data_IF_779558299688
#
_entry.id   IF_779558299688
#
_cell.length_a   1.000
_cell.length_b   1.000
_cell.length_c   1.000
_cell.angle_alpha   90.00
_cell.angle_beta   90.00
_cell.angle_gamma   90.00
#
_symmetry.space_group_name_H-M   'P 1'
#
loop_
_entity.id
_entity.type
_entity.pdbx_description
1 polymer ?
#
# COMPACT_ATOMS: atom_id res chain seq x y z
N UNK A 1 -4.18 2.31 -19.49
CA UNK A 1 -3.18 2.18 -18.50
C UNK A 1 -3.38 3.36 -17.84
N UNK A 2 -3.51 3.58 -16.49
CA UNK A 2 -4.10 5.17 -15.33
C UNK A 2 -2.54 5.43 -15.54
N UNK A 3 -2.52 6.96 -15.45
CA UNK A 3 -1.33 7.82 -15.60
C UNK A 3 -1.23 8.29 -14.19
N UNK A 4 -0.22 8.84 -13.48
CA UNK A 4 0.10 9.66 -12.24
C UNK A 4 0.42 11.07 -13.02
N UNK A 5 -0.34 11.76 -12.56
CA UNK A 5 -0.92 13.18 -13.11
C UNK A 5 -0.47 14.50 -11.67
N UNK A 6 -0.12 14.05 -10.53
CA UNK A 6 0.19 14.89 -9.21
C UNK A 6 1.40 14.91 -9.21
N UNK A 7 2.07 15.63 -7.76
CA UNK A 7 3.29 15.86 -7.45
C UNK A 7 4.34 14.85 -8.14
N UNK A 8 4.21 13.55 -7.64
CA UNK A 8 4.80 12.20 -7.69
C UNK A 8 5.27 12.00 -9.37
N UNK A 9 4.51 12.78 -10.52
CA UNK A 9 4.94 12.70 -11.77
C UNK A 9 6.48 13.38 -12.17
N UNK A 10 6.76 14.45 -11.15
CA UNK A 10 8.16 15.21 -11.58
C UNK A 10 9.34 13.94 -11.20
N UNK A 11 9.46 13.66 -9.75
CA UNK A 11 10.36 12.90 -9.60
C UNK A 11 10.42 11.38 -10.36
N UNK A 12 9.27 10.79 -10.65
CA UNK A 12 9.22 9.77 -10.97
C UNK A 12 9.19 10.02 -12.85
N UNK A 13 9.28 11.04 -13.17
CA UNK A 13 9.67 10.81 -14.76
C UNK A 13 10.75 10.23 -15.46
N UNK A 14 11.81 10.18 -14.44
CA UNK A 14 13.25 9.97 -15.06
C UNK A 14 12.71 7.92 -15.05
N UNK A 15 11.98 7.46 -14.56
CA UNK A 15 11.83 6.03 -14.32
C UNK A 15 10.80 5.59 -15.84
N UNK A 16 9.87 6.47 -16.11
CA UNK A 16 9.08 6.08 -17.17
C UNK A 16 10.13 6.24 -18.47
N UNK A 17 11.10 7.01 -18.47
CA UNK A 17 12.42 6.81 -20.11
C UNK A 17 13.32 4.80 -19.69
N UNK A 18 13.65 5.08 -18.65
CA UNK A 18 14.56 3.75 -18.45
C UNK A 18 13.74 2.62 -19.33
N UNK A 19 15.08 1.57 -19.79
CA UNK A 19 14.64 0.15 -20.50
C UNK A 19 13.63 -0.17 -20.16
N UNK A 20 14.10 -0.93 -18.61
CA UNK A 20 13.24 -1.38 -18.00
C UNK A 20 11.68 -1.62 -17.48
N UNK A 21 11.16 0.08 -17.66
CA UNK A 21 10.27 0.78 -17.62
C UNK A 21 9.17 0.26 -18.64
N UNK A 22 10.00 0.35 -20.23
CA UNK A 22 9.18 0.13 -21.44
C UNK A 22 9.26 -1.01 -21.75
N UNK A 23 9.86 -1.89 -21.22
CA UNK A 23 9.47 -3.88 -20.75
C UNK A 23 8.56 -3.60 -20.13
N UNK A 24 8.13 -3.36 -18.67
CA UNK A 24 7.29 -3.66 -17.85
C UNK A 24 5.84 -3.18 -18.65
N UNK A 25 5.83 -2.35 -18.90
CA UNK A 25 4.72 -1.38 -20.22
C UNK A 25 4.36 -2.47 -21.29
N UNK A 26 5.15 -3.03 -21.91
CA UNK A 26 4.98 -3.90 -23.02
C UNK A 26 4.43 -5.24 -22.57
N UNK A 27 5.12 -5.66 -21.19
CA UNK A 27 4.46 -7.28 -20.83
C UNK A 27 3.40 -6.74 -20.14
N UNK A 28 3.10 -5.63 -19.31
CA UNK A 28 2.02 -5.47 -18.73
C UNK A 28 0.70 -5.18 -20.08
N UNK A 29 1.04 -4.33 -21.05
CA UNK A 29 -0.10 -4.27 -21.76
C UNK A 29 -0.51 -5.58 -22.48
N UNK A 30 0.40 -6.52 -22.71
CA UNK A 30 0.09 -7.69 -23.56
C UNK A 30 -0.39 -8.54 -22.59
N UNK A 31 -0.40 -8.47 -20.85
CA UNK A 31 -1.02 -9.55 -20.08
C UNK A 31 -2.35 -8.93 -20.04
N UNK A 32 -2.70 -7.77 -20.15
CA UNK A 32 -4.09 -6.90 -20.34
C UNK A 32 -4.75 -7.18 -21.73
N UNK A 33 -4.41 -7.57 -22.18
CA UNK A 33 -4.84 -8.04 -23.94
C UNK A 33 -4.66 -9.26 -24.15
N UNK A 34 -4.63 -10.15 -23.35
CA UNK A 34 -4.53 -11.57 -23.49
C UNK A 34 -4.81 -12.08 -22.46
N UNK A 35 -4.80 -11.64 -20.92
CA UNK A 35 -5.68 -12.10 -19.81
C UNK A 35 -6.20 -11.47 -18.98
N UNK A 36 -6.70 -12.03 -17.65
CA UNK A 36 -7.62 -11.44 -16.95
C UNK A 36 -6.80 -11.13 -15.96
N UNK A 37 -6.36 -9.62 -15.71
CA UNK A 37 -5.43 -9.08 -14.61
C UNK A 37 -6.02 -7.88 -13.77
N UNK A 38 -5.89 -8.35 -12.68
CA UNK A 38 -6.16 -6.68 -11.67
C UNK A 38 -4.81 -6.03 -11.36
N UNK A 39 -5.45 -4.97 -10.53
CA UNK A 39 -6.48 -4.31 -10.97
C UNK A 39 -7.00 -4.13 -12.08
N UNK A 40 -8.07 -3.11 -12.52
CA UNK A 40 -8.96 -2.45 -13.40
C UNK A 40 -7.24 -1.51 -14.16
N UNK A 41 -6.98 -1.05 -15.04
CA UNK A 41 -5.87 -0.39 -15.70
C UNK A 41 -5.63 0.47 -15.22
N UNK A 42 -6.92 1.51 -15.36
CA UNK A 42 -6.97 2.71 -14.56
C UNK A 42 -6.41 2.74 -13.05
N UNK A 43 -6.57 1.63 -12.34
CA UNK A 43 -7.12 2.10 -11.25
C UNK A 43 -4.82 1.69 -10.79
N UNK A 44 -4.38 1.10 -11.50
CA UNK A 44 -2.65 0.67 -11.36
C UNK A 44 -2.30 1.64 -10.39
N UNK A 45 -2.16 2.76 -10.67
CA UNK A 45 -1.38 3.69 -9.74
C UNK A 45 -2.16 4.49 -8.83
N UNK A 46 -3.64 3.72 -8.44
CA UNK A 46 -4.44 4.64 -6.98
C UNK A 46 -3.67 4.95 -5.88
N UNK A 47 -2.16 3.93 -5.69
CA UNK A 47 -1.65 4.96 -4.55
C UNK A 47 -1.30 5.87 -4.34
N UNK A 48 -0.81 6.27 -5.74
CA UNK A 48 -0.16 7.68 -5.97
C UNK A 48 -1.32 8.40 -5.68
N UNK A 49 -1.83 8.17 -6.90
CA UNK A 49 -3.20 9.21 -7.15
C UNK A 49 -3.93 9.88 -5.95
N UNK A 50 -4.17 8.57 -4.92
CA UNK A 50 -5.07 8.88 -3.59
C UNK A 50 -3.81 9.98 -3.24
N UNK A 51 -2.84 9.41 -2.59
CA UNK A 51 -1.95 9.96 -1.75
C UNK A 51 -0.52 10.78 -2.26
N UNK A 52 -0.82 11.86 -2.80
CA UNK A 52 0.29 12.64 -3.58
C UNK A 52 1.12 12.50 -2.54
N UNK A 53 2.74 13.51 -3.10
CA UNK A 53 4.27 13.00 -2.16
C UNK A 53 3.60 13.78 -1.88
N UNK A 54 3.59 14.85 -1.64
CA UNK A 54 3.72 16.19 -0.57
C UNK A 54 2.98 15.95 0.64
N UNK A 55 1.88 14.92 0.61
CA UNK A 55 0.99 14.32 1.70
C UNK A 55 1.53 13.30 2.45
N UNK A 56 2.15 12.51 1.91
CA UNK A 56 2.55 11.04 2.44
C UNK A 56 2.82 11.28 3.66
N UNK A 57 2.42 10.68 4.90
CA UNK A 57 2.78 11.04 6.29
C UNK A 57 2.82 9.30 6.37
N UNK A 58 2.24 8.22 6.38
CA UNK A 58 2.62 7.11 6.36
C UNK A 58 2.31 5.96 4.98
N UNK A 59 3.72 5.19 5.06
CA UNK A 59 3.33 4.23 4.10
C UNK A 59 3.58 3.09 4.52
N UNK A 60 2.53 2.03 3.93
CA UNK A 60 2.14 0.77 3.88
C UNK A 60 2.26 0.02 2.87
N UNK A 61 3.73 -1.04 2.86
CA UNK A 61 3.91 -2.05 2.03
C UNK A 61 3.19 -2.84 1.93
N UNK A 62 3.04 -3.48 1.09
CA UNK A 62 1.83 -5.03 0.55
C UNK A 62 2.91 -5.64 -0.43
N UNK A 63 2.38 -6.83 -1.22
CA UNK A 63 3.15 -7.61 -2.22
C UNK A 63 3.00 -7.21 -3.60
N UNK A 64 1.41 -8.18 -3.33
CA UNK A 64 0.83 -7.76 -4.75
C UNK A 64 -0.65 -7.48 -4.84
N UNK A 65 -1.64 -7.14 -5.89
CA UNK A 65 -2.87 -6.95 -6.19
C UNK A 65 -3.90 -8.52 -5.17
N UNK A 66 -5.27 -8.05 -4.53
CA UNK A 66 -5.61 -9.42 -4.40
C UNK A 66 -5.92 -9.61 -6.10
N UNK A 67 -6.35 -11.33 -5.96
CA UNK A 67 -6.27 -11.76 -7.81
C UNK A 67 -7.29 -12.74 -7.60
N UNK A 68 -8.02 -12.52 -6.53
CA UNK A 68 -9.78 -12.81 -7.23
C UNK A 68 -10.97 -11.39 -7.93
N UNK A 69 -11.70 -11.90 -8.54
CA UNK A 69 -12.61 -10.57 -9.69
C UNK A 69 -13.07 -9.88 -8.50
N UNK A 70 -13.36 -8.69 -8.71
CA UNK A 70 -13.79 -7.33 -8.42
C UNK A 70 -12.55 -6.46 -6.68
N UNK A 71 -12.27 -7.34 -6.70
CA UNK A 71 -10.98 -7.14 -5.07
C UNK A 71 -10.30 -5.86 -5.12
N UNK A 72 -9.33 -6.31 -6.45
CA UNK A 72 -8.10 -5.00 -6.41
C UNK A 72 -8.99 -3.73 -6.54
N UNK A 73 -8.07 -2.86 -6.19
CA UNK A 73 -8.57 -1.30 -6.87
C UNK A 73 -7.10 -0.65 -6.51
N UNK A 74 -5.94 -0.92 -6.69
CA UNK A 74 -4.72 -0.30 -6.69
C UNK A 74 -3.90 0.51 -5.14
N UNK A 75 -4.79 -0.02 -4.04
CA UNK A 75 -4.23 0.39 -2.94
C UNK A 75 -3.96 -1.29 -2.18
N UNK A 76 -2.97 -1.45 -1.50
CA UNK A 76 -2.60 -2.80 -0.60
C UNK A 76 -3.77 -2.67 0.46
N UNK A 77 -3.91 -4.04 0.91
CA UNK A 77 -4.85 -4.91 1.82
C UNK A 77 -6.65 -4.18 1.95
N UNK A 78 -6.58 -2.85 0.59
CA UNK A 78 -8.00 -2.43 0.90
C UNK A 78 -9.19 -2.90 -0.61
N UNK A 79 -10.30 -3.44 -0.49
CA UNK A 79 -11.14 -4.16 -1.82
C UNK A 79 -12.35 -2.97 -1.61
N UNK A 80 -12.58 -3.15 -2.64
CA UNK A 80 -13.83 -2.19 -3.45
C UNK A 80 -15.03 -2.47 -2.06
N UNK A 81 -16.10 -1.28 -1.85
CA UNK A 81 -17.42 -1.42 -0.72
C UNK A 81 -18.24 -2.71 -0.85
N UNK A 82 -18.34 -3.15 -2.04
CA UNK A 82 -19.51 -4.37 -2.34
C UNK A 82 -18.64 -6.22 -2.02
N UNK A 83 -17.75 -5.66 -1.27
CA UNK A 83 -16.55 -7.28 -1.60
C UNK A 83 -16.41 -7.67 -0.15
N UNK A 84 -16.38 -9.03 0.03
CA UNK A 84 -16.07 -9.28 1.02
C UNK A 84 -14.96 -9.23 1.50
N UNK A 85 -14.54 -9.02 3.14
CA UNK A 85 -13.34 -7.93 3.91
C UNK A 85 -12.88 -9.05 3.68
N UNK A 86 -10.90 -9.17 2.87
CA UNK A 86 -10.15 -10.47 3.11
C UNK A 86 -9.61 -10.77 4.55
N UNK A 87 -9.10 -12.18 4.63
CA UNK A 87 -8.75 -12.26 5.96
C UNK A 87 -7.72 -11.33 6.97
N UNK A 88 -6.34 -11.32 5.65
CA UNK A 88 -5.36 -9.59 6.47
C UNK A 88 -6.15 -8.98 6.73
N UNK A 89 -7.29 -8.08 6.19
CA UNK A 89 -7.76 -7.00 6.29
C UNK A 89 -8.88 -6.95 7.73
N UNK A 90 -9.47 -8.36 8.10
CA UNK A 90 -10.12 -8.56 9.02
C UNK A 90 -9.03 -8.56 10.59
N UNK A 91 -7.65 -8.89 10.49
CA UNK A 91 -6.42 -9.34 11.27
C UNK A 91 -6.71 -7.47 11.76
N UNK A 92 -6.14 -6.62 10.54
CA UNK A 92 -5.99 -5.28 10.30
C UNK A 92 -6.85 -4.69 11.75
N UNK A 93 -8.28 -5.04 11.18
CA UNK A 93 -9.21 -4.09 11.77
C UNK A 93 -9.10 -4.76 13.03
N UNK A 94 -9.42 -6.20 13.21
CA UNK A 94 -9.23 -6.34 14.96
C UNK A 94 -7.78 -5.66 15.87
N UNK A 95 -6.70 -5.61 14.72
CA UNK A 95 -5.69 -4.73 15.65
C UNK A 95 -6.02 -3.38 15.87
N UNK A 96 -6.74 -2.46 14.79
CA UNK A 96 -6.88 -1.78 15.02
C UNK A 96 -8.05 -1.31 15.62
N UNK A 97 -8.85 -2.32 16.41
CA UNK A 97 -10.21 -2.08 17.29
C UNK A 97 -9.21 -2.60 18.77
N UNK A 98 -8.67 -3.55 18.73
CA UNK A 98 -7.52 -3.49 19.76
C UNK A 98 -6.71 -2.74 20.29
N UNK A 99 -6.00 -1.93 19.00
CA UNK A 99 -5.25 -0.62 19.55
C UNK A 99 -6.00 0.92 19.95
N UNK A 100 -6.66 1.17 19.51
CA UNK A 100 -7.25 2.28 19.36
C UNK A 100 -9.25 2.41 19.62
N UNK A 101 -9.14 1.00 19.78
CA UNK A 101 -11.15 0.99 20.43
C UNK A 101 -11.83 1.36 18.98
N UNK A 102 -11.60 1.24 18.27
CA UNK A 102 -12.06 1.60 16.77
C UNK A 102 -13.16 0.57 16.62
N UNK A 103 -14.43 0.74 16.07
CA UNK A 103 -15.60 -0.46 15.72
C UNK A 103 -15.11 -0.85 14.38
N UNK A 104 -15.15 -2.43 14.37
CA UNK A 104 -15.20 -2.95 13.52
C UNK A 104 -15.82 -2.89 11.89
N UNK A 105 -15.60 -1.43 10.61
CA UNK A 105 -16.37 -1.77 10.01
C UNK A 105 -16.91 -2.59 8.94
N UNK A 106 -18.14 -2.38 8.11
CA UNK A 106 -18.67 -3.51 6.95
C UNK A 106 -18.27 -3.65 5.88
N UNK A 107 -17.29 -3.06 5.39
CA UNK A 107 -16.47 -2.81 4.11
C UNK A 107 -14.99 -2.97 4.39
N UNK A 108 -14.37 -3.02 3.48
CA UNK A 108 -12.80 -2.42 2.96
C UNK A 108 -12.07 -1.83 2.37
N UNK A 109 -12.73 -0.81 1.98
CA UNK A 109 -12.67 0.29 1.46
C UNK A 109 -12.37 1.38 2.22
N UNK A 110 -10.22 1.25 1.72
CA UNK A 110 -9.55 2.00 2.32
C UNK A 110 -9.32 3.53 2.02
N UNK A 111 -9.71 3.90 0.74
CA UNK A 111 -9.90 4.88 0.48
C UNK A 111 -8.90 6.11 1.35
N UNK A 112 -10.33 6.28 2.31
CA UNK A 112 -10.41 7.26 3.35
C UNK A 112 -8.54 7.50 4.05
N UNK A 113 -8.50 6.08 4.80
CA UNK A 113 -7.29 6.15 4.93
C UNK A 113 -5.73 6.84 3.84
N UNK A 114 -5.61 6.77 2.28
CA UNK A 114 -5.43 7.13 1.68
C UNK A 114 -5.07 8.56 1.40
N UNK A 115 -6.78 9.16 1.09
CA UNK A 115 -7.21 10.92 1.46
C UNK A 115 -6.30 11.54 2.26
N UNK A 116 -6.12 10.91 3.69
CA UNK A 116 -5.42 11.56 4.97
C UNK A 116 -3.74 11.16 4.49
N UNK A 117 -2.91 10.89 3.63
CA UNK A 117 -1.50 11.06 3.87
C UNK A 117 -1.10 9.39 4.00
N UNK A 118 -1.89 8.27 4.04
CA UNK A 118 -1.49 6.89 4.21
C UNK A 118 -1.33 5.94 2.88
N UNK A 119 -0.21 6.15 2.17
CA UNK A 119 0.60 5.41 1.04
C UNK A 119 0.17 4.01 0.88
N UNK A 120 -0.81 3.39 0.57
CA UNK A 120 -0.81 2.35 0.43
C UNK A 120 -0.47 1.26 -0.67
N UNK A 121 0.94 1.18 -1.03
CA UNK A 121 1.94 0.73 -1.87
C UNK A 121 2.00 -0.91 -1.91
N UNK A 122 1.76 -1.59 -3.28
CA UNK A 122 1.94 -2.75 -3.56
C UNK A 122 3.27 -2.89 -4.08
N UNK A 123 4.25 -3.64 -3.95
CA UNK A 123 5.55 -3.28 -4.61
C UNK A 123 5.42 -3.93 -6.06
N UNK A 124 4.99 -4.83 -6.26
CA UNK A 124 3.84 -5.11 -7.51
C UNK A 124 2.31 -4.95 -7.29
N UNK A 125 2.27 -3.83 -8.69
CA UNK A 125 1.24 -3.12 -9.30
C UNK A 125 0.19 -4.07 -9.68
N UNK A 126 0.40 -5.35 -10.44
CA UNK A 126 -0.88 -6.02 -10.88
C UNK A 126 -0.70 -7.53 -10.49
N UNK A 127 -1.63 -8.12 -11.20
CA UNK A 127 -1.48 -9.66 -11.46
C UNK A 127 -2.64 -10.37 -11.85
N UNK A 128 -2.01 -11.50 -12.67
CA UNK A 128 -3.38 -12.88 -13.27
C UNK A 128 -4.10 -12.71 -12.43
N UNK A 129 -5.33 -13.09 -12.53
CA UNK A 129 -6.57 -13.83 -11.93
C UNK A 129 -6.39 -14.94 -11.45
N UNK A 130 -6.47 -15.27 -10.59
CA UNK A 130 -6.28 -16.38 -9.16
C UNK A 130 -4.86 -16.81 -9.46
N UNK A 131 -3.79 -16.55 -9.55
CA UNK A 131 -2.25 -16.40 -9.69
C UNK A 131 -1.66 -15.54 -8.80
N UNK A 132 -1.67 -15.72 -7.70
CA UNK A 132 -1.09 -14.68 -7.11
C UNK A 132 0.67 -14.73 -7.40
N UNK A 133 1.69 -13.44 -6.96
CA UNK A 133 2.89 -13.56 -7.46
C UNK A 133 3.04 -13.49 -9.25
N UNK A 134 2.00 -13.66 -9.85
CA UNK A 134 2.07 -14.04 -11.56
C UNK A 134 2.77 -13.15 -11.80
N UNK A 135 3.02 -11.53 -11.07
CA UNK A 135 3.64 -10.34 -11.98
C UNK A 135 4.55 -10.37 -11.61
N UNK A 136 5.70 -10.85 -10.21
CA UNK A 136 6.70 -10.58 -10.07
C UNK A 136 7.54 -10.67 -10.68
N UNK A 137 8.80 -9.69 -10.82
CA UNK A 137 10.06 -9.87 -11.46
C UNK A 137 10.00 -9.63 -12.98
N UNK A 138 8.91 -8.74 -13.09
CA UNK A 138 8.38 -8.20 -14.65
C UNK A 138 8.81 -6.40 -14.56
N UNK A 139 9.83 -6.15 -13.63
CA UNK A 139 10.32 -4.43 -13.50
C UNK A 139 8.87 -3.95 -12.35
N UNK A 140 8.16 -4.47 -12.30
CA UNK A 140 7.25 -3.33 -10.92
C UNK A 140 8.05 -3.41 -9.81
N UNK A 141 8.94 -3.91 -9.14
CA UNK A 141 9.54 -3.81 -7.92
C UNK A 141 10.76 -2.64 -8.16
N UNK A 142 11.52 -2.50 -9.41
CA UNK A 142 11.95 -2.00 -9.81
C UNK A 142 11.55 -0.31 -9.59
N UNK A 143 10.25 -0.27 -10.17
CA UNK A 143 9.57 1.07 -10.36
C UNK A 143 8.99 1.39 -9.04
N UNK A 144 8.63 0.38 -8.22
CA UNK A 144 8.24 0.53 -6.56
C UNK A 144 9.35 1.30 -5.64
N UNK A 145 10.62 0.24 -6.02
CA UNK A 145 11.79 0.78 -5.46
C UNK A 145 12.17 1.91 -5.46
N UNK A 146 12.33 2.53 -6.81
CA UNK A 146 12.28 3.98 -6.99
C UNK A 146 11.28 4.98 -6.27
N UNK A 147 10.30 4.91 -5.54
CA UNK A 147 9.14 5.49 -5.46
C UNK A 147 9.30 5.48 -4.39
N UNK A 148 9.67 4.53 -3.62
CA UNK A 148 10.36 4.20 -1.92
C UNK A 148 11.26 5.14 -1.48
N UNK A 149 12.43 5.35 -2.45
CA UNK A 149 13.81 5.69 -2.57
C UNK A 149 13.05 7.10 -2.39
N UNK A 150 12.14 7.88 -3.30
CA UNK A 150 12.20 9.00 -3.09
C UNK A 150 11.32 9.82 -2.25
N UNK A 151 11.02 8.56 -1.10
CA UNK A 151 9.74 9.21 0.06
C UNK A 151 11.05 8.75 0.84
N UNK A 152 12.18 7.73 1.14
CA UNK A 152 13.24 8.00 2.44
C UNK A 152 13.92 9.15 1.74
N UNK A 153 14.40 10.37 0.88
CA UNK A 153 15.03 11.14 0.82
C UNK A 153 14.25 12.66 0.86
N UNK A 154 12.85 12.53 1.12
CA UNK A 154 12.36 13.36 1.85
C UNK A 154 12.37 14.18 2.84
N UNK A 155 12.99 15.03 3.31
CA UNK A 155 12.94 16.24 4.48
C UNK A 155 11.95 15.66 5.84
N UNK A 156 10.43 15.61 5.34
CA UNK A 156 9.68 15.15 6.54
C UNK A 156 9.84 13.96 7.31
N UNK A 157 9.33 14.34 8.24
CA UNK A 157 9.53 12.97 9.08
C UNK A 157 8.01 12.05 8.65
N UNK A 158 8.05 10.71 8.34
CA UNK A 158 7.21 9.44 7.90
C UNK A 158 6.87 8.27 8.83
N UNK A 159 6.22 7.99 8.38
CA UNK A 159 5.83 6.48 9.35
C UNK A 159 6.08 5.10 8.16
N UNK A 160 7.13 4.62 8.34
CA UNK A 160 7.08 2.81 7.51
C UNK A 160 6.47 1.92 7.89
N UNK A 161 5.55 1.30 7.72
CA UNK A 161 4.89 0.20 8.13
C UNK A 161 4.68 -0.80 7.31
N UNK A 162 5.85 -1.84 7.92
CA UNK A 162 6.54 -3.31 7.34
C UNK A 162 6.16 -4.41 7.68
N UNK A 163 4.87 -4.89 7.25
CA UNK A 163 4.52 -5.90 7.91
C UNK A 163 4.90 -7.82 6.82
N UNK A 164 5.38 -8.17 7.81
CA UNK A 164 5.64 -9.82 6.79
C UNK A 164 6.85 -9.23 5.99
N UNK A 165 7.92 -10.39 5.87
CA UNK A 165 9.22 -10.84 5.52
C UNK A 165 9.54 -9.90 4.50
N UNK A 166 8.15 -10.12 3.26
CA UNK A 166 8.93 -9.07 1.87
C UNK A 166 9.04 -7.45 2.11
N UNK A 167 7.63 -6.70 2.79
CA UNK A 167 8.05 -5.68 3.43
C UNK A 167 8.90 -5.45 3.95
N UNK A 168 9.56 -6.16 4.84
CA UNK A 168 10.47 -5.38 6.24
C UNK A 168 12.24 -5.98 5.65
N UNK A 169 12.05 -6.69 4.09
CA UNK A 169 13.52 -6.53 3.04
C UNK A 169 13.57 -5.36 2.83
N UNK A 170 12.55 -4.66 2.52
CA UNK A 170 13.00 -2.74 2.21
C UNK A 170 13.08 -2.04 3.10
N UNK A 171 13.35 -2.28 4.22
CA UNK A 171 13.94 -1.65 5.49
C UNK A 171 15.11 -1.17 5.19
N UNK A 172 16.62 -1.69 4.11
CA UNK A 172 17.51 -1.90 4.17
C UNK A 172 17.65 -0.41 2.77
N UNK A 173 16.73 0.06 2.78
CA UNK A 173 16.19 1.44 1.68
C UNK A 173 16.15 2.39 2.35
N UNK A 174 15.79 2.35 3.48
CA UNK A 174 14.93 3.26 4.40
C UNK A 174 16.16 3.48 5.92
N UNK A 175 17.27 4.67 5.27
CA UNK A 175 18.10 5.11 5.93
C UNK A 175 18.30 6.42 6.83
N UNK A 176 17.24 7.12 6.53
CA UNK A 176 16.83 8.42 6.72
C UNK A 176 16.05 8.65 8.32
N UNK A 177 17.30 9.38 8.97
CA UNK A 177 16.83 9.15 10.64
C UNK A 177 15.45 9.88 11.18
N UNK A 178 15.04 11.03 9.92
CA UNK A 178 13.96 11.47 10.43
C UNK A 178 12.72 10.75 10.43
N UNK A 179 12.39 8.90 9.61
CA UNK A 179 11.59 7.74 9.46
C UNK A 179 11.56 7.34 11.00
N UNK A 180 10.09 7.12 11.07
CA UNK A 180 10.17 6.06 12.03
C UNK A 180 9.33 4.80 10.89
N UNK A 181 10.71 3.45 11.28
CA UNK A 181 9.90 1.90 11.02
C UNK A 181 9.59 1.31 11.94
N UNK A 182 7.98 0.51 11.61
CA UNK A 182 6.84 -0.11 12.35
C UNK A 182 7.52 -1.32 11.74
N UNK A 183 7.82 -2.33 11.98
CA UNK A 183 7.92 -3.72 11.79
C UNK A 183 6.93 -4.71 12.38
N UNK A 184 5.97 -5.45 11.75
CA UNK A 184 5.74 -6.85 12.61
C UNK A 184 5.19 -8.06 11.32
N UNK A 185 4.97 -8.97 12.01
CA UNK A 185 4.73 -10.29 11.25
C UNK A 185 3.73 -9.87 10.43
N UNK A 186 3.57 -10.32 9.10
CA UNK A 186 2.50 -10.28 7.92
C UNK A 186 1.07 -10.70 8.59
N UNK A 187 -0.23 -9.22 8.35
CA UNK A 187 -1.62 -10.13 9.40
C UNK A 187 -2.37 -10.93 8.73
N UNK A 188 -1.15 -12.08 7.85
CA UNK A 188 -2.68 -13.05 7.30
C UNK A 188 -2.59 -13.89 8.85
N UNK A 189 -3.11 -14.94 9.00
CA UNK A 189 -4.04 -16.21 9.26
C UNK A 189 -3.12 -16.46 9.36
N UNK A 190 -2.26 -17.00 8.42
CA UNK A 190 -1.28 -17.85 8.82
C UNK A 190 0.13 -17.22 9.57
N UNK A 191 0.14 -16.06 10.08
CA UNK A 191 1.21 -15.13 10.71
C UNK A 191 0.78 -14.33 11.82
N UNK A 192 -0.56 -13.41 12.06
CA UNK A 192 -1.11 -12.54 12.76
C UNK A 192 -0.71 -13.11 14.01
N UNK A 193 -0.86 -14.28 14.93
CA UNK A 193 -0.67 -14.71 15.96
C UNK A 193 0.74 -14.64 16.25
N UNK A 194 2.05 -14.44 15.51
CA UNK A 194 3.58 -14.21 16.05
C UNK A 194 3.51 -12.99 15.94
N UNK A 195 3.28 -12.24 16.28
CA UNK A 195 3.29 -10.91 16.77
C UNK A 195 2.70 -9.98 16.29
N UNK A 196 1.58 -10.01 14.80
CA UNK A 196 0.86 -9.13 14.45
C UNK A 196 0.24 -8.45 15.17
N UNK A 197 -0.83 -9.21 16.00
CA UNK A 197 -1.71 -9.19 17.18
C UNK A 197 -0.53 -8.11 18.40
N UNK A 198 -1.16 -7.18 18.83
CA UNK A 198 -0.47 -6.72 19.74
C UNK A 198 0.59 -5.40 19.65
N UNK A 199 1.13 -5.40 18.03
CA UNK A 199 2.12 -4.78 17.66
C UNK A 199 1.74 -3.36 17.86
N UNK A 200 0.68 -3.09 17.74
CA UNK A 200 -0.03 -1.34 17.63
C UNK A 200 0.58 -0.36 16.76
N UNK A 201 0.09 -0.75 15.86
CA UNK A 201 0.93 0.20 14.60
C UNK A 201 0.59 1.61 14.33
N UNK A 202 -1.02 1.75 14.88
CA UNK A 202 -1.91 2.64 14.25
C UNK A 202 -1.35 3.87 15.36
N UNK A 203 -1.34 3.07 17.24
CA UNK A 203 -1.29 3.95 17.86
C UNK A 203 0.48 4.56 18.04
N UNK A 204 1.11 3.99 17.74
CA UNK A 204 2.36 4.41 17.86
C UNK A 204 2.73 5.43 16.56
N UNK A 205 2.09 5.45 15.34
CA UNK A 205 1.61 6.19 14.08
C UNK A 205 1.57 7.09 14.68
N UNK A 206 0.15 7.78 15.47
CA UNK A 206 -0.14 8.86 15.67
C UNK A 206 0.37 9.23 16.22
N UNK A 207 0.96 8.44 17.52
CA UNK A 207 2.17 9.18 18.91
C UNK A 207 3.26 9.65 17.98
N UNK A 208 3.70 9.13 17.20
CA UNK A 208 5.26 9.57 16.27
C UNK A 208 4.49 11.36 15.28
N UNK A 209 3.59 11.15 14.84
CA UNK A 209 3.14 12.15 14.02
C UNK A 209 2.72 13.14 14.97
N UNK A 210 1.97 13.59 16.04
CA UNK A 210 1.98 14.32 16.96
C UNK A 210 3.07 15.16 17.49
N UNK A 211 3.87 14.12 17.84
CA UNK A 211 5.65 14.35 18.63
C UNK A 211 6.07 15.29 17.27
N UNK A 212 6.04 15.12 16.29
CA UNK A 212 6.06 15.91 15.19
C UNK A 212 5.40 17.01 14.46
N UNK A 213 4.56 17.50 15.27
CA UNK A 213 3.55 18.41 14.39
C UNK A 213 2.57 18.21 13.32
N UNK A 214 2.30 16.77 13.23
CA UNK A 214 2.07 16.59 12.10
C UNK A 214 0.41 15.97 12.63
N UNK A 215 -0.69 16.21 11.66
CA UNK A 215 -2.19 15.97 11.87
C UNK A 215 -2.16 14.64 12.47
N UNK A 216 -2.40 13.60 13.28
CA UNK A 216 -2.85 12.43 13.46
C UNK A 216 -3.26 11.77 12.14
N UNK A 217 -3.47 10.25 11.73
CA UNK A 217 -4.55 9.51 10.86
C UNK A 217 -5.91 9.31 11.76
N UNK A 218 -6.94 9.53 11.25
CA UNK A 218 -8.34 9.25 11.71
C UNK A 218 -8.68 7.55 11.21
N UNK A 219 -7.90 6.43 11.95
CA UNK A 219 -7.95 5.49 11.23
C UNK A 219 -9.75 4.97 11.11
N UNK A 220 -10.56 5.35 11.41
CA UNK A 220 -12.12 5.09 11.89
C UNK A 220 -12.48 4.48 9.65
N UNK A 221 -12.80 3.75 9.84
CA UNK A 221 -13.51 3.65 8.47
C UNK A 221 -15.08 3.47 8.88
N UNK A 222 -15.72 4.33 8.36
CA UNK A 222 -17.35 4.34 8.48
C UNK A 222 -18.05 2.96 7.52
N UNK A 223 -19.15 2.43 8.56
CA UNK A 223 -19.88 1.51 7.75
C UNK A 223 -20.80 2.07 6.49
N UNK A 224 -20.27 1.49 5.36
CA UNK A 224 -21.37 1.26 4.04
C UNK A 224 -23.03 1.43 4.82
N UNK A 225 -23.46 2.35 4.41
CA UNK A 225 -25.32 1.85 4.26
C UNK A 225 -25.40 1.01 3.30
N UNK A 226 -26.19 -0.48 3.73
CA UNK A 226 -26.80 -1.23 2.22
C UNK A 226 -27.95 -1.05 1.86
#
# INVERSE_FOLDING_TARGET
MGAIANDWLGPLSGEFKKPYYKKLYETVKHEYETRQVFPDPNDIFNAFEFTPLSEVKVVILGQDPYHNVGQAHGLCFSVKPDVEIPPSLVNIYQELHDDLGCYIPNNGYLVKWAKQGVMMLNTVLTVRAHAANSHRGIGWEEFTDAAIKILNEQDRPMVFILWGRPAQMKKSMLDNPKHLILEAPHPSPLSAYRGFFGSRPFSKTNAFLEANGLTPIDWQIENVVK
#
